data_IF_968680431375
#
_entry.id   IF_968680431375
#
_cell.length_a   1.000
_cell.length_b   1.000
_cell.length_c   1.000
_cell.angle_alpha   90.00
_cell.angle_beta   90.00
_cell.angle_gamma   90.00
#
_symmetry.space_group_name_H-M   'P 1'
#
loop_
_entity.id
_entity.type
_entity.pdbx_description
1 polymer ?
#
# COMPACT_ATOMS: atom_id res chain seq x y z
N UNK A 1 -25.83 -14.45 -3.35
CA UNK A 1 -26.73 -13.28 -3.64
C UNK A 1 -25.74 -11.66 -4.53
N UNK A 2 -25.97 -11.17 -5.53
CA UNK A 2 -25.18 -10.47 -5.88
C UNK A 2 -25.91 -9.19 -4.98
N UNK A 3 -24.58 -8.36 -4.73
CA UNK A 3 -24.91 -6.98 -4.01
C UNK A 3 -25.01 -6.33 -4.68
N UNK A 4 -26.13 -5.16 -5.13
CA UNK A 4 -26.04 -4.02 -5.75
C UNK A 4 -25.65 -2.71 -5.35
N UNK A 5 -24.42 -2.23 -5.49
CA UNK A 5 -23.66 -1.10 -5.23
C UNK A 5 -24.73 0.15 -6.04
N UNK A 6 -25.02 1.23 -5.20
CA UNK A 6 -25.70 2.24 -5.60
C UNK A 6 -24.66 3.04 -6.17
N UNK A 7 -25.27 3.72 -7.45
CA UNK A 7 -24.45 5.13 -8.41
C UNK A 7 -23.49 6.10 -7.73
N UNK A 8 -24.36 6.52 -6.46
CA UNK A 8 -23.91 7.25 -5.24
C UNK A 8 -22.53 7.11 -4.65
N UNK A 9 -22.57 5.69 -4.54
CA UNK A 9 -21.20 5.00 -4.02
C UNK A 9 -20.10 5.03 -4.59
N UNK A 10 -20.19 4.89 -5.77
CA UNK A 10 -19.31 5.24 -7.15
C UNK A 10 -19.29 6.83 -7.14
N UNK A 11 -19.78 7.36 -6.94
CA UNK A 11 -19.45 9.56 -6.50
C UNK A 11 -18.70 9.25 -5.71
N UNK A 12 -19.16 8.73 -4.29
CA UNK A 12 -18.45 8.75 -3.18
C UNK A 12 -16.64 8.41 -3.28
N UNK A 13 -16.40 7.01 -4.31
CA UNK A 13 -15.28 6.84 -4.07
C UNK A 13 -14.35 7.67 -5.00
N UNK A 14 -15.30 8.33 -6.27
CA UNK A 14 -14.55 9.54 -6.88
C UNK A 14 -14.00 10.59 -6.24
N UNK A 15 -15.12 11.05 -5.20
CA UNK A 15 -14.81 12.14 -4.53
C UNK A 15 -13.76 11.71 -3.65
N UNK A 16 -12.96 10.83 -3.29
CA UNK A 16 -10.90 10.64 -2.60
C UNK A 16 -11.53 10.87 -1.45
N UNK A 17 -12.27 9.74 -0.88
CA UNK A 17 -12.79 9.83 0.47
C UNK A 17 -10.97 9.81 1.18
N UNK A 18 -10.84 10.04 2.62
CA UNK A 18 -9.76 10.28 3.28
C UNK A 18 -9.25 8.85 3.65
N UNK A 19 -10.29 7.60 3.92
CA UNK A 19 -9.92 6.10 3.26
C UNK A 19 -8.86 5.69 2.74
N UNK A 20 -9.07 6.09 1.13
CA UNK A 20 -8.93 6.06 -0.42
C UNK A 20 -7.40 6.77 -0.31
N UNK A 21 -7.48 8.21 0.31
CA UNK A 21 -6.23 9.23 0.25
C UNK A 21 -5.53 8.37 0.94
N UNK A 22 -5.50 7.96 2.27
CA UNK A 22 -4.43 7.61 2.97
C UNK A 22 -4.22 5.61 2.66
N UNK A 23 -5.11 4.68 1.96
CA UNK A 23 -4.55 3.62 1.14
C UNK A 23 -3.19 3.83 0.06
N UNK A 24 -3.71 5.52 -0.54
CA UNK A 24 -2.74 5.87 -1.44
C UNK A 24 -1.45 6.13 -1.01
N UNK A 25 -1.40 6.81 0.16
CA UNK A 25 0.04 7.50 0.67
C UNK A 25 0.30 5.60 1.40
N UNK A 26 -0.18 5.45 1.57
CA UNK A 26 0.38 3.70 2.35
C UNK A 26 1.06 3.15 1.29
N UNK A 27 0.35 2.87 0.06
CA UNK A 27 0.71 2.23 -1.29
C UNK A 27 2.08 2.94 -1.47
N UNK A 28 2.02 4.36 -1.85
CA UNK A 28 3.05 4.97 -2.56
C UNK A 28 4.19 4.61 -1.47
N UNK A 29 4.27 5.24 0.00
CA UNK A 29 5.47 5.74 0.72
C UNK A 29 6.36 3.86 0.63
N UNK A 30 4.85 3.03 0.91
CA UNK A 30 5.93 1.62 1.17
C UNK A 30 6.36 1.06 -0.29
N UNK A 31 5.92 1.46 -1.48
CA UNK A 31 6.92 1.18 -3.06
C UNK A 31 8.50 1.86 -2.46
N UNK A 32 8.32 2.96 -2.98
CA UNK A 32 8.94 4.07 -2.59
C UNK A 32 10.48 3.72 -1.93
N UNK A 33 10.19 3.79 -0.54
CA UNK A 33 11.02 2.99 0.47
C UNK A 33 11.60 1.98 0.51
N UNK A 34 11.39 1.01 -0.03
CA UNK A 34 11.50 -0.87 -0.82
C UNK A 34 12.89 -0.49 -2.23
N UNK A 35 12.59 0.31 -2.75
CA UNK A 35 13.20 0.51 -3.94
C UNK A 35 14.55 0.87 -3.75
N UNK A 36 14.67 1.44 -2.56
CA UNK A 36 15.97 2.30 -2.28
C UNK A 36 16.89 1.41 -1.65
N UNK A 37 16.80 0.92 -1.09
CA UNK A 37 17.64 -0.37 -0.21
C UNK A 37 18.27 -1.09 -1.26
N UNK A 38 17.91 -1.38 -2.68
CA UNK A 38 18.01 -2.44 -3.33
C UNK A 38 18.50 -1.93 -4.87
N UNK A 39 18.11 -0.92 -5.35
CA UNK A 39 17.94 0.10 -6.56
C UNK A 39 18.42 1.45 -6.84
N UNK A 40 19.81 0.79 -6.99
CA UNK A 40 21.02 1.93 -7.45
C UNK A 40 20.99 2.52 -9.17
N UNK A 41 20.09 1.46 -9.69
CA UNK A 41 20.47 0.71 -11.05
C UNK A 41 19.26 0.67 -12.12
N UNK A 42 18.54 1.76 -12.01
CA UNK A 42 17.46 2.03 -13.12
C UNK A 42 17.16 3.63 -13.71
N UNK A 43 17.55 3.79 -14.38
CA UNK A 43 16.59 5.19 -15.15
C UNK A 43 15.20 5.93 -14.82
N UNK A 44 14.83 5.56 -13.67
CA UNK A 44 13.53 6.09 -12.86
C UNK A 44 13.26 7.54 -12.80
N UNK A 45 12.31 8.06 -12.43
CA UNK A 45 11.75 9.61 -12.70
C UNK A 45 12.09 9.78 -11.31
N UNK A 46 12.62 10.85 -10.42
CA UNK A 46 12.58 10.93 -9.23
C UNK A 46 11.46 10.88 -8.14
N UNK A 47 12.26 9.41 -6.96
CA UNK A 47 11.47 8.82 -6.11
C UNK A 47 11.60 9.87 -5.63
N UNK A 48 10.33 9.37 -4.37
CA UNK A 48 9.41 10.19 -3.48
C UNK A 48 10.50 10.91 -2.46
N UNK A 49 11.80 10.19 -2.27
CA UNK A 49 13.15 10.10 -1.16
C UNK A 49 13.83 11.09 -1.82
N UNK A 50 14.29 11.14 -3.40
CA UNK A 50 14.91 12.01 -4.02
C UNK A 50 14.41 13.58 -3.87
N UNK A 51 13.39 13.32 -4.69
CA UNK A 51 12.03 15.05 -4.38
C UNK A 51 12.01 15.42 -3.09
N UNK A 52 11.80 14.77 -2.01
CA UNK A 52 12.03 14.91 -0.70
C UNK A 52 13.27 15.84 0.02
N UNK A 53 14.15 15.15 -0.41
CA UNK A 53 15.46 15.53 0.25
C UNK A 53 15.77 17.15 -0.72
N UNK A 54 15.56 16.64 -2.02
CA UNK A 54 15.80 18.14 -2.34
C UNK A 54 14.92 19.46 -1.98
N UNK A 55 13.30 19.34 -1.98
CA UNK A 55 12.99 20.45 -1.52
C UNK A 55 12.88 20.72 0.11
N UNK A 56 13.56 19.66 1.13
CA UNK A 56 13.23 20.14 2.27
C UNK A 56 14.91 20.26 2.67
N UNK A 57 15.78 19.70 1.77
CA UNK A 57 17.22 20.23 1.49
C UNK A 57 17.73 18.85 3.41
N UNK A 58 16.95 17.82 2.97
CA UNK A 58 16.99 16.85 3.78
C UNK A 58 17.85 15.94 3.66
N UNK A 59 18.91 14.72 4.54
CA UNK A 59 19.45 13.53 4.17
C UNK A 59 18.78 12.84 3.79
N UNK A 60 19.40 11.92 3.31
CA UNK A 60 18.34 10.33 2.57
C UNK A 60 17.72 9.57 3.92
N UNK A 61 18.70 9.89 5.43
CA UNK A 61 18.10 9.09 6.51
C UNK A 61 16.87 9.92 6.94
N UNK A 62 17.08 11.28 6.62
CA UNK A 62 15.95 12.08 6.92
C UNK A 62 14.58 12.04 6.78
N UNK A 63 15.00 12.09 5.12
CA UNK A 63 13.93 11.60 4.00
C UNK A 63 12.94 10.20 4.46
N UNK A 64 13.36 9.19 4.67
CA UNK A 64 12.94 8.00 4.84
C UNK A 64 12.46 8.68 5.71
N UNK A 65 13.28 8.30 6.98
CA UNK A 65 12.16 8.39 8.19
C UNK A 65 11.09 9.37 8.78
N UNK A 66 11.18 10.40 7.70
CA UNK A 66 9.82 11.06 7.37
C UNK A 66 8.33 10.59 6.40
N UNK A 67 8.98 9.89 5.53
CA UNK A 67 8.64 9.24 4.52
C UNK A 67 7.28 7.80 5.46
N UNK A 68 8.80 7.20 6.17
CA UNK A 68 7.98 6.24 7.09
C UNK A 68 6.92 6.68 8.11
N UNK A 69 7.67 7.88 9.11
CA UNK A 69 6.25 8.55 9.63
C UNK A 69 4.82 8.91 9.08
N UNK A 70 4.93 9.25 7.86
CA UNK A 70 3.64 9.73 6.80
C UNK A 70 2.85 8.53 6.63
N UNK A 71 3.49 7.15 6.10
CA UNK A 71 2.91 5.92 6.23
C UNK A 71 2.21 5.23 7.42
N UNK A 72 2.80 5.62 8.38
CA UNK A 72 2.28 5.11 9.91
C UNK A 72 0.90 5.95 9.91
N UNK A 73 0.74 7.54 9.88
CA UNK A 73 0.36 8.20 10.27
C UNK A 73 -0.95 8.04 9.59
N UNK A 74 -0.86 7.48 7.97
CA UNK A 74 -1.76 7.29 6.94
C UNK A 74 -2.70 5.98 7.55
N UNK A 75 -1.61 4.72 7.96
CA UNK A 75 -2.08 3.52 8.31
C UNK A 75 -3.47 3.64 10.04
N UNK A 76 -3.11 5.06 10.92
CA UNK A 76 -3.53 5.49 11.48
C UNK A 76 -5.30 6.16 11.20
N UNK A 77 -4.97 6.76 9.90
CA UNK A 77 -6.18 7.22 9.27
C UNK A 77 -6.92 6.31 8.40
N UNK A 78 -6.28 5.37 7.77
CA UNK A 78 -7.39 4.12 7.60
C UNK A 78 -8.14 3.92 8.56
N UNK A 79 -7.29 2.91 9.39
CA UNK A 79 -7.91 2.86 10.30
C UNK A 79 -8.78 3.08 11.22
N UNK A 80 -8.84 4.65 11.71
CA UNK A 80 -10.05 5.33 12.28
C UNK A 80 -11.07 5.79 11.36
N UNK A 81 -10.79 5.85 9.92
CA UNK A 81 -12.18 5.76 8.83
C UNK A 81 -13.12 4.42 8.69
N UNK A 82 -12.01 3.31 9.04
CA UNK A 82 -12.77 2.14 8.74
C UNK A 82 -13.45 2.31 9.83
N UNK A 83 -13.45 2.23 11.12
CA UNK A 83 -14.97 2.60 12.60
C UNK A 83 -15.84 3.05 12.14
N UNK A 84 -15.56 4.09 11.27
CA UNK A 84 -16.28 5.50 11.46
C UNK A 84 -17.25 5.55 10.00
N UNK A 85 -16.88 4.67 9.00
CA UNK A 85 -17.69 4.06 7.31
C UNK A 85 -18.76 3.26 8.03
N UNK A 86 -19.48 3.30 8.84
CA UNK A 86 -21.03 1.89 9.26
C UNK A 86 -21.91 2.51 8.06
N UNK A 87 -22.06 3.93 7.31
CA UNK A 87 -23.06 3.60 6.23
C UNK A 87 -22.66 3.02 5.03
N UNK A 88 -20.99 2.86 4.61
CA UNK A 88 -20.68 2.41 3.48
C UNK A 88 -20.64 0.94 3.34
N UNK A 89 -20.87 0.23 2.02
CA UNK A 89 -20.94 -1.35 2.43
C UNK A 89 -19.55 -2.16 2.16
N UNK A 90 -19.20 -2.53 3.69
CA UNK A 90 -17.92 -3.33 3.30
C UNK A 90 -17.58 -3.80 2.22
N UNK A 91 -18.19 -4.19 1.51
CA UNK A 91 -17.81 -5.00 -0.11
C UNK A 91 -16.85 -3.84 -0.84
N UNK A 92 -17.14 -2.65 -0.68
CA UNK A 92 -16.44 -1.56 -1.24
C UNK A 92 -15.24 -1.10 -0.51
N UNK A 93 -15.19 -1.39 0.63
CA UNK A 93 -14.27 -0.21 1.53
C UNK A 93 -12.94 -2.04 1.83
N UNK A 94 -13.63 -3.03 1.43
CA UNK A 94 -12.25 -4.24 1.91
C UNK A 94 -11.36 -3.70 0.72
N UNK A 95 -11.77 -3.68 -0.67
CA UNK A 95 -10.90 -4.07 -1.47
C UNK A 95 -9.69 -2.69 -1.12
N UNK A 96 -9.92 -1.45 -0.87
CA UNK A 96 -9.41 -0.25 -0.28
C UNK A 96 -8.62 -0.93 0.89
N UNK A 97 -8.36 -1.78 2.13
CA UNK A 97 -8.10 -2.05 3.12
C UNK A 97 -6.68 -3.11 2.41
N UNK A 98 -7.55 -4.08 2.08
CA UNK A 98 -6.68 -5.63 1.19
C UNK A 98 -5.30 -5.03 0.30
N UNK A 99 -6.23 -3.88 -0.59
CA UNK A 99 -4.58 -3.25 -1.37
C UNK A 99 -3.52 -2.35 -0.50
N UNK A 100 -4.08 -1.93 0.81
CA UNK A 100 -2.77 -1.63 1.81
C UNK A 100 -2.25 -2.19 2.40
N UNK A 101 -2.54 -3.48 2.79
CA UNK A 101 -2.11 -4.68 3.47
C UNK A 101 -1.65 -5.64 2.47
N UNK A 102 -1.47 -5.55 0.91
CA UNK A 102 -1.04 -6.41 0.31
C UNK A 102 0.13 -6.00 -0.08
N UNK A 103 0.17 -4.37 -0.61
CA UNK A 103 1.30 -3.47 -0.37
C UNK A 103 2.03 -3.58 0.28
N UNK A 104 1.80 -3.15 1.33
CA UNK A 104 3.15 -3.68 3.16
C UNK A 104 3.22 -5.14 2.85
N UNK A 105 2.66 -5.93 2.56
CA UNK A 105 3.02 -7.31 2.06
C UNK A 105 4.18 -7.39 1.34
N UNK A 106 4.18 -6.77 0.29
CA UNK A 106 5.13 -6.67 -0.92
C UNK A 106 6.25 -6.22 -0.94
N UNK A 107 5.98 -5.25 0.21
CA UNK A 107 7.02 -3.72 0.46
C UNK A 107 8.04 -4.05 1.82
N UNK A 108 7.71 -5.12 3.13
CA UNK A 108 8.11 -5.35 3.98
C UNK A 108 9.65 -4.95 4.10
N UNK A 109 10.31 -5.73 3.34
CA UNK A 109 11.82 -5.82 3.66
C UNK A 109 12.59 -6.23 2.31
N UNK A 110 11.79 -6.32 1.03
CA UNK A 110 12.33 -5.81 -0.25
C UNK A 110 11.50 -6.02 -1.03
N UNK A 111 11.79 -5.61 -2.40
CA UNK A 111 10.60 -5.60 -3.69
C UNK A 111 10.24 -7.20 -3.81
N UNK A 112 9.27 -7.90 -3.12
CA UNK A 112 8.80 -9.34 -3.27
C UNK A 112 7.59 -9.15 -4.32
N UNK A 113 7.56 -7.74 -5.32
CA UNK A 113 6.73 -7.44 -5.81
C UNK A 113 7.32 -7.36 -7.47
N UNK A 114 8.67 -7.45 -7.74
CA UNK A 114 8.72 -7.31 -9.12
C UNK A 114 10.07 -8.45 -9.41
N UNK A 115 10.73 -8.16 -7.80
CA UNK A 115 11.82 -9.35 -7.86
C UNK A 115 11.54 -10.36 -7.25
N UNK A 116 12.02 -11.65 -8.33
CA UNK A 116 11.33 -13.07 -8.38
C UNK A 116 12.35 -13.97 -7.12
N UNK A 117 13.36 -12.78 -6.91
CA UNK A 117 14.26 -13.69 -5.81
C UNK A 117 13.41 -13.05 -4.45
N UNK A 118 12.41 -12.31 -3.92
CA UNK A 118 11.65 -12.68 -3.54
C UNK A 118 10.85 -13.68 -2.33
N UNK A 119 10.26 -13.30 -1.48
CA UNK A 119 9.37 -14.86 -0.67
C UNK A 119 7.82 -14.67 -1.61
N UNK A 120 7.76 -13.95 -2.29
CA UNK A 120 6.39 -14.01 -2.72
C UNK A 120 6.13 -15.25 -3.48
N UNK A 121 7.02 -15.44 -4.67
CA UNK A 121 7.07 -16.67 -5.47
C UNK A 121 6.42 -17.51 -4.85
N UNK A 122 7.14 -18.12 -3.41
CA UNK A 122 6.99 -19.35 -2.38
C UNK A 122 5.91 -19.25 -1.59
N UNK A 123 5.20 -18.19 -1.61
CA UNK A 123 3.98 -17.63 -1.01
C UNK A 123 2.69 -18.16 -1.95
N UNK A 124 3.01 -18.07 -3.38
CA UNK A 124 1.97 -17.99 -4.28
C UNK A 124 1.74 -19.47 -4.53
N UNK A 125 3.25 -19.67 -4.42
CA UNK A 125 2.83 -21.73 -4.73
C UNK A 125 2.12 -22.52 -3.56
N UNK A 126 2.36 -21.82 -2.18
CA UNK A 126 1.62 -22.26 -1.26
C UNK A 126 0.33 -21.55 -1.00
N UNK A 127 -0.26 -21.14 -1.64
CA UNK A 127 -1.61 -20.42 -1.69
C UNK A 127 -2.30 -21.07 -2.78
N UNK A 128 -2.05 -20.88 -3.98
CA UNK A 128 -2.72 -21.35 -4.85
C UNK A 128 -2.13 -22.58 -6.05
N UNK A 129 -1.13 -23.62 -5.40
CA UNK A 129 -1.20 -24.62 -6.02
C UNK A 129 -1.05 -25.98 -5.39
N UNK A 130 -0.12 -25.80 -3.93
CA UNK A 130 -0.13 -26.59 -2.74
C UNK A 130 -0.88 -26.98 -1.89
N UNK A 131 -2.06 -27.92 -2.10
CA UNK A 131 -3.30 -28.29 -1.45
C UNK A 131 -2.62 -28.71 -0.19
N UNK A 132 -3.92 -27.66 1.18
CA UNK A 132 -3.74 -27.98 2.22
C UNK A 132 -4.36 -29.81 2.30
N UNK A 133 -3.58 -31.07 2.68
CA UNK A 133 -4.28 -32.06 3.22
C UNK A 133 -4.40 -32.22 4.60
N UNK A 134 -5.60 -31.78 5.22
CA UNK A 134 -5.84 -31.94 6.11
C UNK A 134 -6.26 -33.57 6.51
N UNK A 135 -6.03 -34.12 7.82
CA UNK A 135 -6.64 -35.83 7.87
C UNK A 135 -8.38 -35.70 8.34
#
# INVERSE_FOLDING_TARGET
>A
MIEIIPEEMFQWVKSFPEIVKAACIICRMMDDLTLDEHDQRVDHLATTIETYMEEYNYTKEEACKKLLEMAENAWKTLNQELLLLTNIPLSLVRPIINISRVTALFYRDKDDYTHPQGTMRDNIKLVMLEPIFTK
#
